data_IF_132242452956
#
_entry.id   IF_132242452956
#
_cell.length_a   1.000
_cell.length_b   1.000
_cell.length_c   1.000
_cell.angle_alpha   90.00
_cell.angle_beta   90.00
_cell.angle_gamma   90.00
#
_symmetry.space_group_name_H-M   'P 1'
#
loop_
_entity.id
_entity.type
_entity.pdbx_description
1 polymer ?
#
# COMPACT_ATOMS: atom_id res chain seq x y z
N UNK A 1 1.59 -8.50 19.03
CA UNK A 1 3.23 -8.59 17.84
C UNK A 1 3.12 -8.02 17.01
N UNK A 2 3.75 -7.38 16.07
CA UNK A 2 3.58 -6.28 14.98
C UNK A 2 3.27 -7.13 14.17
N UNK A 3 2.49 -6.75 13.26
CA UNK A 3 2.34 -7.61 12.06
C UNK A 3 2.28 -6.61 10.75
N UNK A 4 2.70 -7.20 9.87
CA UNK A 4 3.48 -6.62 8.51
C UNK A 4 3.07 -7.12 7.33
N UNK A 5 2.60 -6.39 6.33
CA UNK A 5 1.85 -6.69 4.94
C UNK A 5 2.91 -6.21 4.10
N UNK A 6 3.73 -7.17 3.47
CA UNK A 6 4.12 -6.74 2.09
C UNK A 6 3.67 -6.86 0.72
N UNK A 7 3.36 -5.63 0.15
CA UNK A 7 2.59 -5.73 -0.96
C UNK A 7 2.98 -5.31 -2.39
N UNK A 8 2.77 -6.11 -3.23
CA UNK A 8 3.41 -5.89 -4.45
C UNK A 8 2.18 -5.74 -5.35
N UNK A 9 2.83 -4.34 -6.57
CA UNK A 9 1.84 -3.62 -7.11
C UNK A 9 2.42 -3.89 -7.98
N UNK A 10 1.96 -3.88 -9.98
CA UNK A 10 1.94 -3.71 -11.38
C UNK A 10 1.54 -3.27 -11.79
N UNK A 11 1.81 -2.04 -11.81
CA UNK A 11 0.60 -0.84 -12.65
C UNK A 11 0.65 -1.28 -14.21
N UNK A 12 -0.89 -1.14 -15.00
CA UNK A 12 -1.32 -1.05 -16.30
C UNK A 12 -0.21 -0.31 -16.88
N UNK A 13 0.62 -0.85 -18.27
CA UNK A 13 0.93 0.09 -19.08
C UNK A 13 0.75 1.29 -19.36
N UNK A 14 1.34 2.43 -19.09
CA UNK A 14 0.43 3.67 -19.27
C UNK A 14 0.36 4.66 -18.15
N UNK A 15 -0.04 3.67 -17.13
CA UNK A 15 -0.27 3.98 -15.72
C UNK A 15 0.39 4.75 -14.73
N UNK A 16 1.67 3.64 -14.81
CA UNK A 16 2.38 4.24 -13.26
C UNK A 16 2.62 5.23 -12.94
N UNK A 17 3.05 6.61 -13.59
CA UNK A 17 2.61 8.38 -12.97
C UNK A 17 1.36 8.01 -12.32
N UNK A 18 0.66 7.65 -12.48
CA UNK A 18 -1.05 8.14 -12.01
C UNK A 18 -0.77 6.78 -10.50
N UNK A 19 -0.70 5.62 -10.64
CA UNK A 19 -0.04 5.10 -9.47
C UNK A 19 0.75 5.57 -8.84
N UNK A 20 1.96 5.98 -9.28
CA UNK A 20 2.75 6.47 -8.10
C UNK A 20 2.28 7.57 -7.55
N UNK A 21 1.52 8.79 -8.11
CA UNK A 21 0.90 9.67 -7.19
C UNK A 21 0.10 9.37 -6.41
N UNK A 22 -1.07 8.24 -6.36
CA UNK A 22 -1.65 7.41 -5.12
C UNK A 22 -1.40 7.08 -4.54
N UNK A 23 -0.28 6.23 -4.38
CA UNK A 23 0.33 5.63 -3.47
C UNK A 23 1.33 7.01 -2.64
N UNK A 24 1.89 8.22 -3.58
CA UNK A 24 2.29 9.21 -2.44
C UNK A 24 1.36 9.72 -1.36
N UNK A 25 0.30 9.94 -2.32
CA UNK A 25 -1.04 10.34 -1.44
C UNK A 25 -1.64 9.55 -0.19
N UNK A 26 -1.72 8.07 -0.82
CA UNK A 26 -2.33 6.91 0.06
C UNK A 26 -1.49 6.58 1.54
N UNK A 27 0.32 6.79 1.19
CA UNK A 27 1.33 7.11 2.15
C UNK A 27 1.30 7.78 2.77
N UNK A 28 1.28 8.85 2.31
CA UNK A 28 1.19 10.27 3.77
C UNK A 28 -0.44 10.04 4.66
N UNK A 29 -0.68 9.98 3.96
CA UNK A 29 -2.42 9.90 5.20
C UNK A 29 -2.51 8.69 5.32
N UNK A 30 -1.39 7.39 5.40
CA UNK A 30 -1.84 6.22 6.17
C UNK A 30 -0.55 6.53 7.35
N UNK A 31 0.45 7.12 6.99
CA UNK A 31 1.30 7.08 7.85
C UNK A 31 0.90 8.54 9.72
N UNK A 32 0.07 8.60 8.77
CA UNK A 32 -0.95 9.51 10.19
C UNK A 32 -1.82 8.36 11.36
N UNK A 33 -2.14 7.30 10.68
CA UNK A 33 -3.30 6.50 10.99
C UNK A 33 -2.45 5.66 12.64
N UNK A 34 -3.25 5.59 13.79
CA UNK A 34 -2.22 5.09 15.19
C UNK A 34 -1.85 4.04 14.84
N UNK A 35 -2.42 2.94 14.37
CA UNK A 35 -2.26 1.56 14.52
C UNK A 35 -0.95 1.15 13.34
N UNK A 36 -0.78 2.40 12.81
CA UNK A 36 0.76 2.35 11.70
C UNK A 36 2.15 2.78 12.15
N UNK A 37 2.97 1.95 12.72
CA UNK A 37 4.52 2.06 12.54
C UNK A 37 4.64 2.65 11.83
N UNK A 38 4.82 1.43 10.39
CA UNK A 38 5.61 1.71 9.32
C UNK A 38 4.88 1.70 8.11
N UNK A 39 4.94 2.43 6.94
CA UNK A 39 3.88 2.74 5.68
C UNK A 39 4.83 2.96 4.78
N UNK A 40 5.71 2.26 4.09
CA UNK A 40 6.88 2.81 2.75
C UNK A 40 6.12 2.75 1.40
N UNK A 41 6.12 3.47 0.87
CA UNK A 41 6.35 2.97 -0.57
C UNK A 41 7.53 2.91 -1.46
N UNK A 42 7.66 2.29 -2.34
CA UNK A 42 8.58 2.06 -2.72
C UNK A 42 8.60 2.15 -4.64
N UNK A 43 9.28 2.33 -5.23
CA UNK A 43 9.41 1.71 -7.07
C UNK A 43 10.31 1.11 -7.42
N UNK A 44 10.66 0.10 -8.12
CA UNK A 44 11.56 -0.57 -8.69
C UNK A 44 12.38 0.30 -9.59
N UNK A 45 13.75 0.83 -9.78
CA UNK A 45 14.57 1.69 -10.46
C UNK A 45 14.56 1.27 -12.04
N UNK A 46 14.51 -0.32 -12.21
CA UNK A 46 14.40 -0.09 -13.18
C UNK A 46 12.95 -1.16 -14.57
N UNK A 47 11.57 -0.48 -13.40
CA UNK A 47 10.59 -0.61 -14.01
C UNK A 47 9.64 0.32 -13.46
N UNK A 48 9.59 0.99 -13.94
CA UNK A 48 8.83 2.43 -12.97
C UNK A 48 7.23 1.29 -13.02
N UNK A 49 6.58 0.45 -13.86
CA UNK A 49 5.32 -0.20 -13.33
C UNK A 49 5.17 -1.04 -12.10
N UNK A 50 6.49 -1.11 -11.64
CA UNK A 50 6.68 -2.18 -10.29
C UNK A 50 6.56 -1.21 -8.89
N UNK A 51 5.95 -1.91 -8.31
CA UNK A 51 5.52 -0.54 -6.61
C UNK A 51 5.64 -1.90 -5.78
N UNK A 52 6.45 -1.05 -4.51
CA UNK A 52 6.72 -2.60 -3.30
C UNK A 52 5.97 -1.21 -2.38
N UNK A 53 5.37 -1.98 -1.39
CA UNK A 53 4.77 -1.42 -0.12
C UNK A 53 4.60 -2.10 1.30
N UNK A 54 5.36 -1.77 1.91
CA UNK A 54 5.55 -2.23 3.36
C UNK A 54 5.34 -1.52 4.14
N UNK A 55 4.19 -2.41 4.88
CA UNK A 55 3.13 -2.06 5.73
C UNK A 55 3.70 -2.43 7.37
N UNK A 56 3.60 -1.58 8.56
CA UNK A 56 4.20 -2.74 9.84
C UNK A 56 2.54 -1.78 10.80
N UNK A 57 2.32 -2.60 11.31
CA UNK A 57 0.96 -2.82 12.23
C UNK A 57 1.98 -2.79 13.96
N UNK A 58 0.85 -1.80 14.82
CA UNK A 58 1.13 -2.77 16.01
C UNK A 58 0.57 -4.40 16.20
N UNK A 59 -0.29 -4.28 15.76
CA UNK A 59 -0.82 -5.62 15.63
C UNK A 59 -2.22 -5.64 14.11
N UNK A 60 -2.57 -6.90 13.91
CA UNK A 60 -3.73 -7.03 13.05
C UNK A 60 -4.71 -5.80 13.28
N UNK A 61 -5.19 -5.47 14.43
CA UNK A 61 -6.23 -4.70 14.36
C UNK A 61 -6.16 -3.08 13.64
N UNK A 62 -4.97 -3.03 13.95
CA UNK A 62 -3.78 -1.53 12.67
C UNK A 62 -4.43 -1.93 11.39
N UNK A 63 -4.17 -2.89 11.20
CA UNK A 63 -4.86 -2.92 9.23
C UNK A 63 -5.81 -3.27 9.10
N UNK A 64 -6.96 -4.23 9.79
CA UNK A 64 -8.31 -3.55 9.92
C UNK A 64 -8.76 -2.58 10.20
N UNK A 65 -8.31 -1.98 10.99
CA UNK A 65 -8.44 -0.25 10.80
C UNK A 65 -8.20 0.59 9.55
N UNK A 66 -6.96 -0.06 9.31
CA UNK A 66 -6.49 0.87 7.58
C UNK A 66 -7.63 0.44 6.68
N UNK A 67 -7.66 -0.75 6.58
CA UNK A 67 -8.99 -1.05 5.71
C UNK A 67 -10.15 -0.24 5.92
N UNK A 68 -11.05 0.20 6.79
CA UNK A 68 -12.02 0.85 6.53
C UNK A 68 -11.48 2.44 6.64
N UNK A 69 -10.55 3.05 6.49
CA UNK A 69 -10.50 4.62 6.32
C UNK A 69 -10.78 4.74 4.93
N UNK A 70 -11.34 5.77 5.15
CA UNK A 70 -11.52 6.96 3.55
C UNK A 70 -10.47 6.94 2.38
N UNK A 71 -9.45 7.42 3.30
CA UNK A 71 -7.82 6.78 1.73
C UNK A 71 -8.21 5.67 1.55
N UNK A 72 -7.85 4.56 2.29
CA UNK A 72 -7.86 3.37 1.94
C UNK A 72 -9.23 3.13 0.86
N UNK A 73 -10.17 3.42 1.20
CA UNK A 73 -11.68 2.99 -0.11
C UNK A 73 -11.07 3.91 -1.07
N UNK A 74 -11.05 4.98 -1.12
CA UNK A 74 -10.58 6.21 -2.21
C UNK A 74 -9.75 5.90 -3.15
N UNK A 75 -8.98 5.70 -2.49
CA UNK A 75 -7.23 5.53 -3.38
C UNK A 75 -6.67 4.18 -3.80
N UNK A 76 -7.26 3.26 -2.82
CA UNK A 76 -6.90 2.02 -3.11
C UNK A 76 -7.94 0.78 -3.57
N UNK A 77 -8.93 1.40 -3.38
CA UNK A 77 -10.15 0.28 -4.16
C UNK A 77 -11.03 0.85 -5.12
N UNK A 78 -11.15 2.43 -5.35
CA UNK A 78 -11.65 3.14 -6.06
C UNK A 78 -10.62 3.43 -7.18
N UNK A 79 -9.45 4.15 -6.89
CA UNK A 79 -8.59 4.84 -8.31
C UNK A 79 -7.18 3.82 -8.37
N UNK A 80 -6.85 2.90 -7.65
CA UNK A 80 -5.45 1.75 -8.09
C UNK A 80 -5.72 0.61 -8.69
N UNK A 81 -6.76 0.11 -8.13
CA UNK A 81 -7.21 -1.45 -8.29
C UNK A 81 -7.46 -1.40 -9.77
N UNK A 82 -8.52 -0.47 -10.17
CA UNK A 82 -8.77 -0.50 -12.09
C UNK A 82 -7.24 0.03 -12.88
N UNK A 83 -6.18 0.07 -12.01
CA UNK A 83 -5.04 0.67 -12.84
C UNK A 83 -3.86 -0.26 -12.65
N UNK A 84 -4.53 -1.31 -12.10
CA UNK A 84 -2.96 -2.34 -11.76
C UNK A 84 -3.74 -3.55 -12.55
N UNK A 85 -2.70 -3.96 -13.23
CA UNK A 85 -2.10 -5.44 -13.99
C UNK A 85 -2.27 -6.62 -12.95
N UNK A 86 -1.90 -6.28 -11.96
CA UNK A 86 -1.39 -7.48 -10.22
C UNK A 86 -1.07 -6.95 -9.32
N UNK A 87 -1.73 -7.59 -8.46
CA UNK A 87 -1.66 -6.84 -6.92
C UNK A 87 -1.45 -8.51 -6.33
N UNK A 88 -0.61 -8.25 -5.41
CA UNK A 88 -0.10 -9.53 -4.55
C UNK A 88 0.20 -9.31 -3.02
N UNK A 89 -0.08 -10.00 -2.11
CA UNK A 89 -0.10 -9.54 -0.74
C UNK A 89 0.22 -10.75 0.19
N UNK A 90 1.08 -10.39 0.84
CA UNK A 90 1.79 -11.38 1.74
C UNK A 90 2.09 -11.16 3.40
N UNK A 91 1.81 -11.38 4.30
CA UNK A 91 1.28 -10.91 5.89
C UNK A 91 2.32 -11.93 6.60
N UNK A 92 2.63 -11.23 7.17
CA UNK A 92 3.98 -11.53 8.25
C UNK A 92 3.70 -11.60 9.68
N UNK A 93 4.44 -12.22 11.10
CA UNK A 93 4.52 -11.36 12.11
C UNK A 93 5.41 -11.18 12.78
N UNK A 94 6.27 -10.14 13.40
CA UNK A 94 7.38 -9.99 13.82
C UNK A 94 7.58 -10.66 14.88
N UNK A 95 8.69 -11.60 15.22
CA UNK A 95 9.16 -12.14 15.79
C UNK A 95 10.38 -11.99 16.85
#
# INVERSE_FOLDING_TARGET
>A
MPYILAVNWTAKQGYEAEVHEILRILGDASRQEPGVITYTTHVDPDNPREFFIYEKYHDVSGLEAHQQTPHFKKYVLEKAIPLLESRVRRTFVNF
#
